data_IF_915264296745
#
_entry.id   IF_915264296745
#
_cell.length_a   1.000
_cell.length_b   1.000
_cell.length_c   1.000
_cell.angle_alpha   90.00
_cell.angle_beta   90.00
_cell.angle_gamma   90.00
#
_symmetry.space_group_name_H-M   'P 1'
#
loop_
_entity.id
_entity.type
_entity.pdbx_description
1 polymer ?
#
# COMPACT_ATOMS: atom_id res chain seq x y z
N UNK A 1 0.79 24.18 -2.66
CA UNK A 1 -0.78 24.68 -2.27
C UNK A 1 -0.94 26.04 -1.60
N UNK A 2 -1.59 27.14 -1.85
CA UNK A 2 -1.47 28.22 -1.60
C UNK A 2 -1.69 27.96 -0.14
N UNK A 3 -1.70 29.64 0.64
CA UNK A 3 -2.59 29.41 1.96
C UNK A 3 -4.04 29.63 2.20
N UNK A 4 -4.06 29.41 3.24
CA UNK A 4 -5.25 29.14 3.68
C UNK A 4 -6.32 30.52 3.57
N UNK A 5 -7.22 30.62 3.28
CA UNK A 5 -8.06 32.40 3.18
C UNK A 5 -8.21 32.98 1.88
N UNK A 6 -6.82 32.58 1.17
CA UNK A 6 -6.35 33.30 0.06
C UNK A 6 -8.15 33.32 -0.97
N UNK A 7 -8.33 32.13 -1.08
CA UNK A 7 -9.55 32.22 -2.33
C UNK A 7 -10.47 32.91 -2.07
N UNK A 8 -10.80 33.18 -0.87
CA UNK A 8 -11.92 33.86 0.00
C UNK A 8 -11.71 35.61 -0.13
N UNK A 9 -10.50 36.25 -0.06
CA UNK A 9 -9.75 37.11 -0.71
C UNK A 9 -9.71 38.13 -2.00
N UNK A 10 -9.57 36.67 -2.41
CA UNK A 10 -9.41 36.73 -4.38
C UNK A 10 -11.43 36.99 -4.42
N UNK A 11 -12.34 36.26 -3.76
CA UNK A 11 -13.59 36.37 -4.15
C UNK A 11 -13.85 37.84 -3.59
N UNK A 12 -13.78 37.88 -2.21
CA UNK A 12 -14.23 39.55 -2.00
C UNK A 12 -13.35 40.60 -3.06
N UNK A 13 -12.49 40.72 -3.69
CA UNK A 13 -11.47 41.33 -3.92
C UNK A 13 -12.61 41.61 -5.39
N UNK A 14 -13.27 40.44 -6.14
CA UNK A 14 -13.54 40.52 -7.47
C UNK A 14 -14.94 41.13 -6.60
N UNK A 15 -15.42 40.84 -6.11
CA UNK A 15 -16.84 41.76 -5.49
C UNK A 15 -17.00 43.02 -5.46
N UNK A 16 -15.54 43.42 -4.62
CA UNK A 16 -15.56 45.14 -4.95
C UNK A 16 -15.15 45.69 -6.24
N UNK A 17 -14.64 44.83 -6.99
CA UNK A 17 -14.50 45.79 -8.06
C UNK A 17 -15.57 45.39 -9.13
N UNK A 18 -16.61 44.52 -8.94
CA UNK A 18 -17.59 45.17 -9.64
C UNK A 18 -18.56 46.20 -9.22
N UNK A 19 -18.76 46.23 -8.03
CA UNK A 19 -19.33 47.09 -7.04
C UNK A 19 -18.56 49.21 -7.40
N UNK A 20 -17.22 48.75 -7.44
CA UNK A 20 -16.48 49.57 -8.05
C UNK A 20 -16.84 50.41 -9.60
N UNK A 21 -17.04 49.23 -10.34
CA UNK A 21 -18.04 49.75 -12.23
C UNK A 21 -19.03 50.02 -12.47
N UNK A 22 -19.52 49.54 -11.24
CA UNK A 22 -21.31 50.26 -10.89
C UNK A 22 -21.32 51.52 -10.56
N UNK A 23 -20.43 51.79 -9.04
CA UNK A 23 -20.67 53.06 -8.64
C UNK A 23 -20.00 53.81 -9.71
N UNK A 24 -18.92 54.06 -10.25
CA UNK A 24 -18.28 54.78 -11.44
C UNK A 24 -19.02 55.21 -12.65
N UNK A 25 -20.26 53.64 -13.07
CA UNK A 25 -20.90 53.83 -14.35
C UNK A 25 -22.29 55.20 -13.33
N UNK A 26 -22.78 54.82 -12.18
CA UNK A 26 -23.77 55.69 -11.67
C UNK A 26 -22.73 57.03 -11.12
N UNK A 27 -22.17 57.26 -11.65
CA UNK A 27 -21.48 58.79 -11.10
C UNK A 27 -21.49 58.87 -9.30
N UNK A 28 -21.12 57.75 -8.74
CA UNK A 28 -20.82 58.24 -7.37
C UNK A 28 -19.87 57.42 -7.36
N UNK A 29 -18.91 58.82 -7.09
CA UNK A 29 -17.47 58.89 -7.04
C UNK A 29 -16.92 58.70 -5.33
N UNK A 30 -17.63 59.72 -4.90
CA UNK A 30 -17.32 58.67 -2.88
C UNK A 30 -17.90 57.28 -2.83
N UNK A 31 -18.32 56.94 -3.40
CA UNK A 31 -18.68 55.12 -2.82
C UNK A 31 -17.13 55.00 -3.74
N UNK A 32 -17.30 55.06 -4.99
CA UNK A 32 -15.93 54.81 -5.84
C UNK A 32 -14.52 54.80 -4.77
N UNK A 33 -14.60 55.99 -4.25
CA UNK A 33 -13.16 56.25 -3.30
C UNK A 33 -13.06 54.97 -2.23
N UNK A 34 -14.13 55.37 -1.53
CA UNK A 34 -14.26 54.27 -0.66
C UNK A 34 -13.76 52.80 -0.69
N UNK A 35 -14.69 52.35 -1.68
CA UNK A 35 -14.34 50.48 -2.49
C UNK A 35 -12.67 50.99 -2.88
N UNK A 36 -11.84 51.59 -3.49
CA UNK A 36 -11.05 51.87 -3.90
C UNK A 36 -9.91 51.47 -2.60
N UNK A 37 -10.13 51.98 -1.41
CA UNK A 37 -9.26 52.02 -0.24
C UNK A 37 -9.79 50.24 0.47
N UNK A 38 -10.71 49.80 -0.11
CA UNK A 38 -10.97 48.90 0.51
C UNK A 38 -10.34 47.71 -0.14
N UNK A 39 -10.54 48.06 -1.59
CA UNK A 39 -9.72 47.16 -2.52
C UNK A 39 -8.69 47.57 -1.79
N UNK A 40 -7.38 48.32 -1.62
CA UNK A 40 -6.24 48.37 -1.27
C UNK A 40 -5.58 47.74 0.17
N UNK A 41 -6.80 47.75 1.02
CA UNK A 41 -6.61 46.92 2.51
C UNK A 41 -6.83 45.63 2.00
N UNK A 42 -7.65 45.18 1.04
CA UNK A 42 -7.44 43.68 1.11
C UNK A 42 -6.14 43.15 0.16
N UNK A 43 -5.65 43.80 -0.85
CA UNK A 43 -4.24 43.75 -1.52
C UNK A 43 -3.15 43.75 -0.39
N UNK A 44 -3.13 44.81 0.48
CA UNK A 44 -1.80 44.68 1.34
C UNK A 44 -2.36 43.32 2.21
N UNK A 45 -3.50 43.35 2.75
CA UNK A 45 -3.80 41.71 3.61
C UNK A 45 -3.00 40.51 2.71
N UNK A 46 -3.22 40.51 1.47
CA UNK A 46 -2.83 38.97 0.65
C UNK A 46 -1.79 39.45 0.57
N UNK A 47 -0.77 40.54 0.27
CA UNK A 47 0.18 40.83 -0.03
C UNK A 47 1.21 40.27 1.78
N UNK A 48 0.69 40.80 2.77
CA UNK A 48 1.11 40.32 4.07
C UNK A 48 0.92 38.75 4.16
N UNK A 49 -0.01 38.26 3.95
CA UNK A 49 -0.46 36.96 4.29
C UNK A 49 0.84 36.06 2.98
N UNK A 50 1.06 36.40 1.98
CA UNK A 50 1.77 35.95 1.02
C UNK A 50 3.05 35.69 1.64
N UNK A 51 3.33 37.03 1.92
CA UNK A 51 4.90 37.42 2.78
C UNK A 51 5.04 36.72 3.84
N UNK A 52 4.19 36.29 5.37
CA UNK A 52 4.50 35.66 6.08
C UNK A 52 4.17 33.85 5.71
N UNK A 53 3.40 33.47 4.53
CA UNK A 53 3.79 32.27 4.22
C UNK A 53 4.95 31.66 3.61
N UNK A 54 5.45 32.52 2.67
CA UNK A 54 6.88 32.30 1.78
C UNK A 54 7.93 32.04 2.90
N UNK A 55 7.86 33.25 4.28
CA UNK A 55 8.33 33.31 4.99
C UNK A 55 8.97 31.78 6.29
N UNK A 56 7.63 31.18 6.39
CA UNK A 56 7.37 30.15 7.40
C UNK A 56 7.58 28.79 6.16
N UNK A 57 7.54 29.03 4.50
CA UNK A 57 8.19 28.07 4.50
C UNK A 57 9.63 27.64 4.09
N UNK A 58 10.65 28.95 3.90
CA UNK A 58 12.15 29.22 3.77
C UNK A 58 12.38 28.41 4.77
N UNK A 59 11.61 28.81 6.12
CA UNK A 59 11.83 28.28 7.80
C UNK A 59 11.58 26.77 7.61
N UNK A 60 10.70 26.27 7.39
CA UNK A 60 10.66 24.04 6.97
C UNK A 60 12.48 24.05 5.80
N UNK A 61 13.27 23.97 6.55
CA UNK A 61 13.95 22.68 6.17
C UNK A 61 13.36 21.30 5.84
N UNK A 62 12.57 21.17 4.44
CA UNK A 62 12.32 19.95 4.06
C UNK A 62 13.43 18.97 4.45
N UNK A 63 13.82 18.19 5.65
CA UNK A 63 14.82 17.02 5.79
C UNK A 63 14.59 16.00 5.56
N UNK A 64 14.88 15.04 4.22
CA UNK A 64 14.74 13.93 3.66
C UNK A 64 15.41 13.32 4.41
N UNK A 65 14.44 12.17 5.18
CA UNK A 65 14.67 11.52 6.30
C UNK A 65 14.98 9.61 5.00
N UNK A 66 15.47 8.56 6.12
CA UNK A 66 15.19 7.56 5.55
C UNK A 66 14.04 6.45 5.54
N UNK A 67 12.97 7.51 6.32
CA UNK A 67 11.85 7.09 6.50
C UNK A 67 10.44 7.94 5.19
N UNK A 68 11.21 8.99 5.55
CA UNK A 68 10.63 9.54 4.13
C UNK A 68 10.60 9.03 2.55
N UNK A 69 12.21 8.61 2.41
CA UNK A 69 12.62 7.73 0.98
C UNK A 69 11.60 6.62 1.05
N UNK A 70 11.64 5.79 2.31
CA UNK A 70 11.13 4.38 2.05
C UNK A 70 9.35 4.74 2.49
N UNK A 71 8.84 5.61 2.26
CA UNK A 71 7.09 5.12 2.34
C UNK A 71 7.48 5.86 0.54
N UNK A 72 7.98 6.37 0.34
CA UNK A 72 7.74 7.05 -1.04
C UNK A 72 8.43 5.26 -1.91
N UNK A 73 8.87 4.58 -1.98
CA UNK A 73 9.64 3.29 -2.30
C UNK A 73 8.16 2.44 -2.32
N UNK A 74 7.75 2.20 -0.72
CA UNK A 74 6.76 1.66 -0.61
C UNK A 74 5.24 2.12 -1.08
N UNK A 75 5.25 3.36 -1.68
CA UNK A 75 3.76 3.41 -2.40
C UNK A 75 4.15 3.63 -3.44
N UNK A 76 4.83 3.37 -4.21
CA UNK A 76 5.49 3.41 -5.97
C UNK A 76 5.36 1.62 -6.17
N UNK A 77 6.01 1.13 -5.12
CA UNK A 77 6.30 -0.45 -5.48
C UNK A 77 5.78 -1.48 -5.32
N UNK A 78 4.79 -1.05 -3.72
CA UNK A 78 4.43 -1.82 -2.89
C UNK A 78 5.50 -2.55 -1.99
N UNK A 79 6.73 -2.79 -1.74
CA UNK A 79 8.05 -2.96 -1.10
C UNK A 79 7.69 -2.27 0.44
N UNK A 80 7.30 -3.03 1.09
CA UNK A 80 7.26 -2.55 2.69
C UNK A 80 8.90 -2.30 3.09
N UNK A 81 9.58 -1.52 2.56
CA UNK A 81 11.11 -1.28 2.54
C UNK A 81 11.08 -0.42 4.34
N UNK A 82 10.17 -0.02 5.09
CA UNK A 82 10.10 0.67 6.40
C UNK A 82 11.24 -0.50 7.27
N UNK A 83 12.24 0.35 8.15
CA UNK A 83 12.44 -0.44 9.56
C UNK A 83 11.20 -0.51 9.86
N UNK A 84 11.05 -1.68 11.03
CA UNK A 84 10.56 -1.97 11.79
C UNK A 84 10.21 -0.49 12.65
N UNK A 85 9.20 0.09 12.68
CA UNK A 85 9.07 1.07 13.02
C UNK A 85 8.49 0.51 14.70
N UNK A 86 8.53 1.72 15.45
CA UNK A 86 7.54 0.78 16.88
C UNK A 86 6.47 0.65 16.96
N UNK A 87 5.65 1.35 16.22
CA UNK A 87 4.09 0.40 15.66
C UNK A 87 4.24 -0.71 15.17
N UNK A 88 5.20 -1.00 14.13
CA UNK A 88 5.06 -2.51 13.88
C UNK A 88 5.45 -3.40 14.57
N UNK A 89 6.58 -2.84 15.50
CA UNK A 89 7.27 -4.17 16.04
C UNK A 89 5.56 -4.28 17.18
N UNK A 90 4.90 -3.16 17.78
CA UNK A 90 3.93 -3.89 18.57
C UNK A 90 3.10 -4.76 17.83
N UNK A 91 2.58 -3.73 16.70
CA UNK A 91 1.57 -4.97 15.54
C UNK A 91 1.79 -6.62 15.81
N UNK A 92 3.32 -6.60 15.61
CA UNK A 92 4.11 -8.02 16.19
C UNK A 92 4.06 -8.56 17.02
N UNK A 93 4.17 -7.83 17.91
CA UNK A 93 3.85 -8.57 19.38
C UNK A 93 2.38 -8.96 19.52
N UNK A 94 0.90 -8.08 19.10
CA UNK A 94 -0.10 -8.67 19.17
C UNK A 94 -0.64 -9.17 17.91
N UNK A 95 0.28 -9.88 16.84
CA UNK A 95 0.14 -10.14 15.74
C UNK A 95 -1.29 -11.76 16.30
N UNK A 96 -0.89 -12.66 17.04
CA UNK A 96 -1.94 -13.15 17.16
C UNK A 96 -3.39 -13.00 17.58
N UNK A 97 -3.57 -11.41 18.31
CA UNK A 97 -4.70 -11.27 18.33
C UNK A 97 -5.80 -10.33 17.03
N UNK A 98 -4.78 -10.42 16.76
CA UNK A 98 -4.87 -9.53 14.83
C UNK A 98 -5.52 -10.56 13.89
N UNK A 99 -4.95 -11.70 14.27
CA UNK A 99 -5.59 -13.47 13.46
C UNK A 99 -6.62 -13.52 13.96
N UNK A 100 -6.78 -13.34 15.31
CA UNK A 100 -7.98 -14.03 15.82
C UNK A 100 -9.02 -13.15 16.11
N UNK A 101 -9.06 -12.08 15.47
CA UNK A 101 -10.11 -11.23 15.22
C UNK A 101 -11.01 -11.84 13.94
N UNK A 102 -10.12 -12.26 13.26
CA UNK A 102 -10.84 -12.98 11.95
C UNK A 102 -10.83 -14.72 11.45
N UNK A 103 -10.07 -15.05 12.70
CA UNK A 103 -9.78 -16.60 12.48
C UNK A 103 -9.86 -17.02 13.81
N UNK A 104 -11.46 -17.54 14.09
CA UNK A 104 -12.03 -18.34 15.80
C UNK A 104 -11.31 -19.33 15.44
N UNK A 105 -10.92 -19.80 16.92
CA UNK A 105 -10.06 -21.24 16.67
C UNK A 105 -8.74 -21.13 16.20
N UNK A 106 -8.50 -22.36 16.00
CA UNK A 106 -7.04 -23.17 15.44
C UNK A 106 -5.85 -22.38 15.65
N UNK A 107 -5.69 -22.15 17.53
CA UNK A 107 -4.73 -21.18 17.91
C UNK A 107 -3.49 -22.09 17.88
N UNK A 108 -3.28 -23.42 17.35
CA UNK A 108 -1.80 -23.64 17.54
C UNK A 108 -1.28 -23.06 15.81
N UNK A 109 -2.16 -23.53 14.80
CA UNK A 109 -1.98 -22.56 13.74
C UNK A 109 -1.62 -21.32 13.55
N UNK A 110 -2.47 -20.30 14.19
CA UNK A 110 -2.35 -19.29 14.64
C UNK A 110 -0.94 -18.72 15.15
N UNK A 111 -0.45 -19.35 16.03
CA UNK A 111 1.01 -19.10 17.13
C UNK A 111 2.28 -19.99 16.25
N UNK A 112 1.90 -20.42 15.17
CA UNK A 112 2.83 -21.20 14.55
C UNK A 112 2.82 -20.24 13.94
N UNK A 113 2.55 -19.84 13.13
CA UNK A 113 2.60 -18.28 11.73
C UNK A 113 3.08 -17.12 12.30
N UNK A 114 2.35 -16.87 13.23
CA UNK A 114 2.74 -15.32 13.92
C UNK A 114 4.17 -15.76 14.59
N UNK A 115 4.51 -17.45 15.15
CA UNK A 115 6.27 -16.62 15.75
C UNK A 115 7.33 -17.24 14.92
N UNK A 116 6.66 -17.90 13.35
CA UNK A 116 7.14 -17.62 12.33
C UNK A 116 7.80 -16.28 11.53
N UNK A 117 7.01 -15.52 11.48
CA UNK A 117 7.15 -14.44 11.32
C UNK A 117 7.39 -13.40 12.20
N UNK A 118 7.45 -13.44 13.01
CA UNK A 118 8.44 -13.03 14.51
C UNK A 118 9.75 -13.32 13.79
N UNK A 119 10.43 -14.79 14.09
CA UNK A 119 11.51 -14.84 13.65
C UNK A 119 11.74 -14.08 12.08
N UNK A 120 11.20 -14.39 11.50
CA UNK A 120 11.55 -13.87 9.58
C UNK A 120 11.44 -12.43 10.48
N UNK A 121 11.20 -11.73 10.78
CA UNK A 121 11.18 -9.65 10.87
C UNK A 121 12.55 -9.60 12.09
N UNK A 122 12.69 -10.69 12.81
CA UNK A 122 13.87 -10.15 13.69
C UNK A 122 15.26 -10.57 12.92
N UNK A 123 15.02 -10.44 11.63
CA UNK A 123 16.82 -11.08 11.06
C UNK A 123 17.28 -12.63 10.89
N UNK A 124 16.57 -13.50 11.53
CA UNK A 124 17.17 -14.73 12.14
C UNK A 124 16.59 -15.46 10.32
N UNK A 125 16.30 -15.33 9.13
CA UNK A 125 16.07 -15.43 8.24
C UNK A 125 17.32 -15.61 7.09
N UNK A 126 17.40 -16.70 6.83
CA UNK A 126 17.82 -16.43 4.82
C UNK A 126 17.41 -15.80 4.12
N UNK A 127 17.69 -14.81 3.55
CA UNK A 127 17.29 -13.49 2.51
C UNK A 127 16.52 -14.24 0.87
N UNK A 128 17.48 -15.43 0.66
CA UNK A 128 17.11 -16.55 -0.15
C UNK A 128 15.79 -17.56 -0.18
N UNK A 129 15.42 -17.62 1.26
CA UNK A 129 14.02 -18.48 1.55
C UNK A 129 12.77 -17.34 1.58
N UNK A 130 11.50 -18.12 1.33
CA UNK A 130 10.72 -17.81 1.71
C UNK A 130 9.89 -17.17 3.53
N UNK A 131 9.87 -16.46 3.75
CA UNK A 131 8.82 -16.04 5.20
C UNK A 131 8.86 -17.00 5.81
N UNK A 132 7.65 -18.17 5.54
CA UNK A 132 7.67 -19.27 6.06
C UNK A 132 6.94 -20.18 5.00
N UNK A 133 7.08 -21.20 5.19
CA UNK A 133 6.26 -22.56 4.31
C UNK A 133 5.25 -23.57 5.37
N UNK A 134 4.57 -23.13 5.27
CA UNK A 134 2.96 -24.01 5.77
C UNK A 134 2.23 -24.88 5.20
N UNK A 135 2.15 -25.83 6.25
CA UNK A 135 0.99 -27.05 5.15
C UNK A 135 -0.02 -27.18 6.29
N UNK A 136 -1.40 -26.80 5.92
CA UNK A 136 -2.57 -26.87 7.12
C UNK A 136 -3.34 -27.98 6.47
N UNK A 137 -3.71 -28.74 7.31
CA UNK A 137 -4.38 -30.03 7.17
C UNK A 137 -5.72 -29.87 8.01
N UNK A 138 -6.29 -30.58 7.25
CA UNK A 138 -8.04 -30.18 8.16
C UNK A 138 -9.46 -30.39 6.91
N UNK A 139 -10.24 -31.06 7.75
CA UNK A 139 -11.34 -30.53 6.80
C UNK A 139 -11.76 -29.08 6.03
N UNK A 140 -12.93 -29.46 4.86
CA UNK A 140 -13.04 -28.13 4.50
C UNK A 140 -14.00 -27.28 5.37
N UNK A 141 -13.78 -25.86 5.23
CA UNK A 141 -14.76 -24.86 6.23
C UNK A 141 -13.97 -25.00 7.72
N UNK A 142 -12.53 -25.15 7.91
CA UNK A 142 -12.10 -24.31 9.18
C UNK A 142 -11.47 -23.26 9.09
N UNK A 143 -11.61 -22.66 7.97
CA UNK A 143 -10.91 -21.29 7.90
C UNK A 143 -9.39 -21.54 7.35
N UNK A 144 -8.83 -22.38 6.85
CA UNK A 144 -7.54 -22.20 5.81
C UNK A 144 -6.80 -21.26 4.91
N UNK A 145 -8.52 -20.86 4.06
CA UNK A 145 -8.08 -19.85 3.14
C UNK A 145 -8.53 -18.36 3.70
N UNK A 146 -8.99 -18.83 4.96
CA UNK A 146 -9.69 -17.27 5.92
C UNK A 146 -8.24 -16.77 6.47
N UNK A 147 -7.74 -17.86 7.03
CA UNK A 147 -6.04 -17.39 8.13
C UNK A 147 -5.06 -16.66 7.52
N UNK A 148 -4.75 -17.50 5.19
CA UNK A 148 -4.24 -16.90 4.18
C UNK A 148 -4.62 -15.53 4.63
N UNK A 149 -5.91 -15.62 4.14
CA UNK A 149 -6.19 -14.01 3.83
C UNK A 149 -6.17 -12.63 4.78
N UNK A 150 -6.45 -13.36 6.27
CA UNK A 150 -6.04 -12.64 7.54
C UNK A 150 -4.27 -12.31 7.48
N UNK A 151 -3.80 -13.27 7.33
CA UNK A 151 -2.11 -13.08 6.87
C UNK A 151 -1.44 -11.95 5.88
N UNK A 152 -2.12 -11.81 4.91
CA UNK A 152 -1.99 -11.26 3.78
C UNK A 152 -2.29 -9.64 4.26
N UNK A 153 -3.40 -9.37 4.91
CA UNK A 153 -4.20 -8.09 5.43
C UNK A 153 -2.83 -7.69 6.28
N UNK A 154 -2.56 -8.67 7.07
CA UNK A 154 -1.95 -7.88 8.04
C UNK A 154 -0.21 -7.80 7.65
N UNK A 155 -0.06 -8.49 7.25
CA UNK A 155 1.63 -8.72 6.67
C UNK A 155 1.78 -7.30 5.25
N UNK A 156 0.61 -7.08 4.76
CA UNK A 156 0.98 -6.23 3.64
C UNK A 156 -0.02 -4.86 3.83
N UNK A 157 -0.81 -4.93 4.48
CA UNK A 157 -2.01 -4.24 4.43
C UNK A 157 -3.09 -4.04 3.53
N UNK A 158 -2.92 -5.43 2.79
CA UNK A 158 -4.08 -5.58 1.66
C UNK A 158 -4.32 -6.99 1.62
N UNK A 159 -5.32 -7.28 1.75
CA UNK A 159 -5.78 -8.60 1.22
C UNK A 159 -5.65 -9.05 -0.29
N UNK A 160 -5.56 -8.20 -1.50
CA UNK A 160 -4.87 -8.73 -2.74
C UNK A 160 -3.90 -8.71 -2.76
N UNK A 161 -2.71 -8.63 -1.62
CA UNK A 161 -1.76 -9.46 -1.67
C UNK A 161 -1.53 -10.59 -1.18
N UNK A 162 -2.60 -11.61 -1.79
CA UNK A 162 -2.25 -12.96 -1.69
C UNK A 162 -2.58 -13.75 -3.52
N UNK A 163 -1.90 -14.50 -3.49
CA UNK A 163 -2.31 -15.38 -4.84
C UNK A 163 -2.68 -16.46 -4.67
N UNK A 164 -3.96 -16.85 -4.84
CA UNK A 164 -3.99 -18.47 -4.66
C UNK A 164 -4.35 -18.95 -5.66
N UNK A 165 -4.16 -19.98 -5.81
CA UNK A 165 -3.81 -21.04 -6.95
C UNK A 165 -4.59 -22.28 -6.65
N UNK A 166 -5.42 -22.76 -7.51
CA UNK A 166 -6.11 -23.96 -7.34
C UNK A 166 -5.30 -25.17 -7.77
N UNK A 167 -4.65 -25.93 -6.89
CA UNK A 167 -4.38 -27.23 -7.77
C UNK A 167 -4.76 -28.37 -7.94
N UNK A 168 -6.18 -28.56 -7.75
CA UNK A 168 -6.81 -28.99 -8.93
C UNK A 168 -7.02 -29.22 -10.43
N UNK A 169 -6.57 -27.84 -11.18
CA UNK A 169 -6.39 -27.12 -12.35
C UNK A 169 -4.75 -27.92 -12.45
N UNK A 170 -3.92 -27.91 -11.78
CA UNK A 170 -2.95 -29.26 -12.27
C UNK A 170 -2.47 -30.26 -11.88
N UNK A 171 -3.71 -30.99 -12.18
CA UNK A 171 -3.60 -32.30 -12.15
C UNK A 171 -2.51 -33.51 -13.21
N UNK A 172 -2.53 -32.52 -14.40
CA UNK A 172 -1.84 -33.21 -15.41
C UNK A 172 -0.42 -32.69 -15.41
N UNK A 173 0.67 -33.50 -15.91
CA UNK A 173 2.14 -33.42 -15.94
C UNK A 173 2.42 -32.76 -16.99
N UNK A 174 1.50 -31.59 -17.78
CA UNK A 174 1.77 -30.70 -18.74
C UNK A 174 1.85 -29.14 -18.04
N UNK A 175 0.77 -29.61 -16.79
CA UNK A 175 0.18 -28.22 -15.99
C UNK A 175 1.19 -27.79 -15.38
N UNK A 176 2.36 -27.91 -15.12
CA UNK A 176 3.29 -28.15 -14.39
C UNK A 176 4.02 -26.37 -14.91
N UNK A 177 4.17 -27.06 -16.34
CA UNK A 177 4.65 -25.89 -17.18
C UNK A 177 3.83 -24.35 -17.29
N UNK A 178 2.73 -24.42 -17.61
CA UNK A 178 1.64 -23.22 -17.17
C UNK A 178 1.86 -22.89 -15.48
N UNK A 179 2.56 -23.29 -14.93
CA UNK A 179 2.69 -22.51 -13.53
C UNK A 179 4.50 -21.91 -13.48
N UNK A 180 5.31 -22.73 -13.51
CA UNK A 180 6.35 -22.40 -13.74
C UNK A 180 7.11 -21.43 -15.58
N UNK A 181 6.78 -21.83 -16.06
CA UNK A 181 7.18 -21.46 -17.69
C UNK A 181 7.80 -23.02 -18.23
N UNK A 182 7.32 -22.97 -19.39
CA UNK A 182 8.08 -24.00 -20.33
C UNK A 182 9.53 -23.75 -20.63
N UNK A 183 10.46 -24.51 -20.64
CA UNK A 183 11.57 -24.34 -21.11
C UNK A 183 12.27 -24.29 -22.05
N UNK A 184 13.36 -23.56 -22.33
CA UNK A 184 13.53 -22.59 -23.71
C UNK A 184 13.79 -24.09 -24.67
N UNK A 185 13.01 -23.55 -25.87
CA UNK A 185 12.86 -24.56 -26.94
C UNK A 185 11.61 -25.31 -27.50
N UNK A 186 10.58 -25.23 -26.17
CA UNK A 186 9.01 -25.57 -26.08
C UNK A 186 8.02 -24.46 -26.30
N UNK A 187 7.16 -25.28 -26.87
CA UNK A 187 6.10 -24.46 -27.03
C UNK A 187 5.44 -24.20 -25.95
N UNK A 188 5.43 -22.18 -25.97
CA UNK A 188 4.38 -21.65 -24.37
C UNK A 188 5.58 -20.86 -24.07
N UNK A 189 7.32 -20.99 -24.02
CA UNK A 189 8.44 -20.63 -23.90
C UNK A 189 8.16 -18.88 -23.88
N UNK A 190 7.22 -18.28 -24.58
CA UNK A 190 7.53 -16.62 -24.53
C UNK A 190 5.91 -16.23 -23.46
N UNK A 191 5.47 -17.28 -23.10
CA UNK A 191 4.05 -16.66 -22.52
C UNK A 191 4.52 -16.85 -20.67
N UNK A 192 5.63 -17.38 -20.07
CA UNK A 192 5.94 -16.68 -18.74
C UNK A 192 4.90 -18.06 -18.24
N UNK A 193 5.09 -18.78 -16.79
CA UNK A 193 5.16 -19.68 -15.91
C UNK A 193 3.57 -18.18 -15.34
N UNK A 194 2.22 -18.98 -14.99
CA UNK A 194 1.37 -18.39 -14.02
C UNK A 194 1.65 -17.64 -12.76
N UNK A 195 2.29 -18.44 -12.08
CA UNK A 195 2.99 -18.13 -10.98
C UNK A 195 4.27 -17.19 -10.90
N UNK A 196 4.82 -17.37 -11.48
CA UNK A 196 6.08 -16.80 -12.11
C UNK A 196 6.14 -15.23 -12.37
N UNK A 197 4.83 -15.31 -13.50
CA UNK A 197 4.77 -13.87 -13.41
C UNK A 197 3.68 -13.39 -12.66
N UNK A 198 2.82 -13.92 -12.13
CA UNK A 198 2.41 -13.06 -10.56
C UNK A 198 3.40 -12.44 -9.84
N UNK A 199 3.78 -13.59 -9.49
CA UNK A 199 5.08 -13.15 -7.95
C UNK A 199 6.43 -12.38 -8.55
N UNK A 200 6.62 -12.50 -10.07
CA UNK A 200 7.75 -10.99 -10.27
C UNK A 200 6.94 -9.70 -10.47
N UNK A 201 5.27 -9.97 -10.80
CA UNK A 201 4.38 -8.32 -10.47
C UNK A 201 4.40 -8.08 -9.40
N UNK A 202 3.96 -9.31 -8.18
CA UNK A 202 4.06 -8.90 -6.43
C UNK A 202 4.56 -9.59 -6.08
N UNK A 203 6.06 -9.41 -5.61
CA UNK A 203 7.15 -9.98 -4.70
C UNK A 203 6.75 -10.27 -3.07
N UNK A 204 6.07 -9.43 -3.06
CA UNK A 204 5.44 -9.10 -1.54
C UNK A 204 4.25 -9.75 -1.31
N UNK A 205 4.16 -11.27 -1.21
CA UNK A 205 2.67 -12.05 -1.45
C UNK A 205 2.65 -13.24 -0.69
N UNK A 206 1.55 -13.41 -0.07
CA UNK A 206 1.18 -14.91 0.16
C UNK A 206 0.35 -15.79 -0.68
N UNK A 207 1.60 -17.04 -0.94
CA UNK A 207 1.03 -17.59 -1.91
C UNK A 207 0.07 -18.81 -1.35
N UNK A 208 -1.27 -18.78 -1.72
CA UNK A 208 -1.92 -20.30 -1.21
C UNK A 208 -2.14 -20.75 -2.11
N UNK A 209 -1.60 -22.40 -1.70
CA UNK A 209 -1.35 -23.70 -2.66
C UNK A 209 -3.00 -24.46 -2.43
N UNK A 210 -4.40 -24.29 -2.86
CA UNK A 210 -5.74 -24.86 -2.63
C UNK A 210 -5.33 -25.92 -3.19
N UNK A 211 -6.29 -27.39 -2.47
CA UNK A 211 -6.51 -28.42 -2.75
C UNK A 211 -5.12 -29.13 -3.36
N UNK A 212 -3.91 -29.25 -2.63
CA UNK A 212 -2.25 -30.37 -2.83
C UNK A 212 -2.87 -31.47 -2.82
N UNK A 213 -3.60 -31.91 -2.25
CA UNK A 213 -4.07 -33.08 -2.36
C UNK A 213 -4.27 -34.29 -3.93
N UNK A 214 -4.68 -33.19 -4.54
CA UNK A 214 -5.40 -33.40 -5.65
C UNK A 214 -4.01 -33.36 -6.86
N UNK A 215 -2.69 -32.86 -6.45
CA UNK A 215 -1.27 -33.16 -7.66
C UNK A 215 -0.62 -34.36 -6.81
N UNK A 216 -0.58 -35.58 -7.88
CA UNK A 216 0.61 -36.54 -7.74
C UNK A 216 1.87 -36.23 -7.36
N UNK A 217 2.02 -37.18 -5.91
CA UNK A 217 3.17 -37.09 -4.89
C UNK A 217 4.22 -36.71 -5.93
N UNK A 218 4.50 -37.45 -7.06
CA UNK A 218 5.81 -37.12 -7.79
C UNK A 218 5.66 -35.77 -8.12
N UNK A 219 5.37 -34.84 -8.23
CA UNK A 219 5.18 -33.48 -8.47
C UNK A 219 6.11 -32.48 -7.49
N UNK A 220 5.46 -32.98 -6.63
CA UNK A 220 5.46 -32.30 -5.30
C UNK A 220 7.08 -32.12 -4.56
N UNK A 221 8.08 -33.63 -4.89
CA UNK A 221 9.10 -33.85 -4.90
C UNK A 221 10.17 -33.05 -6.05
N UNK A 222 9.82 -32.35 -6.92
CA UNK A 222 11.01 -32.12 -7.74
C UNK A 222 11.36 -30.81 -7.21
N UNK A 223 10.55 -30.32 -6.25
CA UNK A 223 10.71 -28.62 -5.24
C UNK A 223 11.59 -28.58 -4.30
N UNK A 224 11.86 -29.89 -3.87
CA UNK A 224 12.53 -30.03 -2.43
C UNK A 224 13.93 -30.24 -3.00
N UNK A 225 14.69 -30.70 -3.54
CA UNK A 225 15.86 -30.86 -4.29
C UNK A 225 16.81 -29.72 -4.67
N UNK A 226 16.70 -28.42 -4.83
CA UNK A 226 17.77 -27.53 -5.09
C UNK A 226 17.96 -26.35 -3.88
#
# INVERSE_FOLDING_TARGET
VAPAGMKELDGKLAELLKEKEEAVNNQNFERAAAIRDEERAIRDEMTSRKASWEREREGRKCVVTENSIAEVVNAWTGIPVNRLTEDESEKLLHLEDELHKRVIGQDEAVEAVARAIRRARAGLKDPKRPIGSYLFLGPTGVGKTELSKALAEVMFSNEDAMIRLDMSEYMESHSVSKLVGSPPGYVGFDEGGQLTERVRRKPYCVILLDEIETVSYTHLRAHETR
#
